data_IF_570022464941
#
_entry.id   IF_570022464941
#
_cell.length_a   1.000
_cell.length_b   1.000
_cell.length_c   1.000
_cell.angle_alpha   90.00
_cell.angle_beta   90.00
_cell.angle_gamma   90.00
#
_symmetry.space_group_name_H-M   'P 1'
#
loop_
_entity.id
_entity.type
_entity.pdbx_description
1 polymer ?
#
# COMPACT_ATOMS: atom_id res chain seq x y z
N UNK A 1 15.42 2.09 -15.34
CA UNK A 1 13.94 1.86 -15.00
C UNK A 1 14.18 0.29 -14.37
N UNK A 2 14.82 -0.56 -14.87
CA UNK A 2 14.54 -2.22 -14.22
C UNK A 2 15.30 -2.37 -13.06
N UNK A 3 16.86 -2.08 -12.57
CA UNK A 3 17.17 -1.96 -11.43
C UNK A 3 16.37 -1.44 -10.54
N UNK A 4 16.18 -0.29 -10.48
CA UNK A 4 15.32 0.50 -9.43
C UNK A 4 14.31 -0.09 -9.26
N UNK A 5 13.27 -1.05 -9.73
CA UNK A 5 11.83 -1.64 -9.83
C UNK A 5 12.22 -2.55 -8.72
N UNK A 6 13.51 -3.45 -9.23
CA UNK A 6 13.87 -4.66 -8.72
C UNK A 6 14.52 -4.61 -7.43
N UNK A 7 15.07 -3.52 -6.85
CA UNK A 7 15.79 -3.09 -6.04
C UNK A 7 14.17 -3.09 -4.82
N UNK A 8 13.20 -2.21 -5.29
CA UNK A 8 12.07 -1.73 -4.42
C UNK A 8 11.19 -2.94 -4.23
N UNK A 9 10.97 -4.14 -5.52
CA UNK A 9 10.45 -5.05 -5.04
C UNK A 9 11.07 -5.89 -3.93
N UNK A 10 12.06 -6.16 -4.39
CA UNK A 10 13.06 -6.89 -3.03
C UNK A 10 13.27 -6.50 -1.87
N UNK A 11 13.28 -4.71 -2.00
CA UNK A 11 13.51 -3.93 -0.17
C UNK A 11 12.03 -4.05 0.60
N UNK A 12 10.97 -4.21 0.08
CA UNK A 12 10.06 -3.84 0.54
C UNK A 12 9.03 -5.41 0.68
N UNK A 13 9.41 -6.42 -0.27
CA UNK A 13 9.08 -7.80 -0.80
C UNK A 13 9.62 -8.67 0.73
N UNK A 14 8.71 -9.85 0.92
CA UNK A 14 9.64 -10.57 1.96
C UNK A 14 9.52 -11.78 1.30
N UNK A 15 8.74 -12.19 0.28
CA UNK A 15 8.38 -13.64 -0.25
C UNK A 15 8.99 -13.47 -1.57
N UNK A 16 10.00 -14.45 -1.57
CA UNK A 16 10.97 -14.81 -3.17
C UNK A 16 9.71 -15.58 -4.18
N UNK A 17 9.58 -14.78 -4.73
CA UNK A 17 8.85 -14.68 -6.60
C UNK A 17 7.35 -14.51 -6.31
N UNK A 18 7.22 -14.14 -5.42
CA UNK A 18 5.83 -13.38 -5.55
C UNK A 18 5.55 -12.66 -6.54
N UNK A 19 6.47 -11.54 -6.80
CA UNK A 19 5.63 -11.55 -8.41
C UNK A 19 6.46 -12.73 -9.41
N UNK A 20 5.59 -12.75 -10.61
CA UNK A 20 5.35 -13.85 -11.43
C UNK A 20 5.68 -12.74 -12.72
N UNK A 21 7.05 -13.33 -13.72
CA UNK A 21 7.43 -12.66 -14.52
C UNK A 21 6.45 -11.94 -15.48
N UNK A 22 5.38 -12.17 -15.74
CA UNK A 22 4.21 -11.59 -16.31
C UNK A 22 4.40 -9.94 -15.61
N UNK A 23 4.10 -10.44 -13.91
CA UNK A 23 3.90 -8.79 -13.91
C UNK A 23 4.70 -8.16 -13.90
N UNK A 24 5.50 -8.49 -13.35
CA UNK A 24 6.73 -7.64 -13.56
C UNK A 24 7.48 -6.92 -14.89
N UNK A 25 7.27 -7.74 -15.87
CA UNK A 25 6.89 -7.26 -17.41
C UNK A 25 6.16 -5.99 -17.32
N UNK A 26 4.85 -6.42 -16.98
CA UNK A 26 4.16 -5.23 -17.39
C UNK A 26 4.70 -4.18 -15.94
N UNK A 27 4.74 -4.07 -15.26
CA UNK A 27 5.09 -2.83 -13.87
C UNK A 27 6.59 -2.15 -14.84
N UNK A 28 7.51 -2.71 -15.79
CA UNK A 28 8.42 -2.52 -16.04
C UNK A 28 8.37 -1.37 -17.47
N UNK A 29 7.50 -2.03 -18.30
CA UNK A 29 6.75 -1.95 -19.59
C UNK A 29 6.17 -0.38 -18.94
N UNK A 30 5.48 -0.10 -17.62
CA UNK A 30 4.75 0.93 -17.73
C UNK A 30 5.79 1.99 -16.81
N UNK A 31 6.62 1.47 -15.81
CA UNK A 31 7.84 2.45 -15.79
C UNK A 31 8.63 2.83 -16.11
N UNK A 32 8.98 2.34 -17.95
CA UNK A 32 9.87 2.75 -18.96
C UNK A 32 9.41 3.96 -19.24
N UNK A 33 8.64 4.32 -19.19
CA UNK A 33 7.93 5.27 -19.85
C UNK A 33 8.62 6.86 -18.82
N UNK A 34 9.67 7.95 -19.40
CA UNK A 34 9.77 8.88 -18.75
C UNK A 34 8.84 9.32 -17.59
N UNK A 35 7.72 9.86 -19.29
CA UNK A 35 6.21 10.63 -18.17
C UNK A 35 5.41 9.72 -17.28
N UNK A 36 5.83 9.13 -17.16
CA UNK A 36 5.18 7.97 -15.89
C UNK A 36 5.90 7.99 -14.87
N UNK A 37 7.17 8.12 -14.99
CA UNK A 37 8.58 8.55 -13.55
C UNK A 37 8.26 9.97 -13.45
N UNK A 38 8.10 10.79 -14.09
CA UNK A 38 8.22 11.84 -13.67
C UNK A 38 6.55 12.48 -13.02
N UNK A 39 5.22 11.58 -13.40
CA UNK A 39 4.12 11.92 -12.55
C UNK A 39 4.19 11.24 -11.44
N UNK A 40 4.76 9.96 -11.31
CA UNK A 40 5.09 9.32 -10.22
C UNK A 40 5.86 9.86 -9.03
N UNK A 41 6.92 11.00 -9.40
CA UNK A 41 7.31 12.38 -8.66
C UNK A 41 6.43 13.40 -8.60
N UNK A 42 5.76 13.26 -9.04
CA UNK A 42 4.82 14.27 -8.74
C UNK A 42 3.64 14.28 -7.88
N UNK A 43 3.09 12.95 -8.27
CA UNK A 43 2.40 12.64 -6.96
C UNK A 43 3.37 12.20 -5.33
N UNK A 44 4.83 11.62 -5.27
CA UNK A 44 5.43 12.66 -3.83
C UNK A 44 5.49 13.58 -3.66
N UNK A 45 5.35 14.81 -4.68
CA UNK A 45 6.00 15.68 -3.98
C UNK A 45 4.26 16.52 -3.95
N UNK A 46 3.38 15.73 -3.90
CA UNK A 46 1.88 16.04 -3.80
C UNK A 46 1.79 15.99 -2.24
N UNK A 47 1.82 14.60 -2.42
CA UNK A 47 1.52 14.06 -0.76
C UNK A 47 2.35 14.64 -0.06
N UNK A 48 4.21 15.04 0.04
CA UNK A 48 4.51 16.08 0.77
C UNK A 48 4.31 17.37 1.19
N UNK A 49 3.04 18.24 0.00
CA UNK A 49 3.11 19.37 -0.06
C UNK A 49 1.20 19.91 0.08
N UNK A 50 0.87 19.78 -0.94
CA UNK A 50 -0.70 20.05 -1.19
C UNK A 50 -1.76 18.98 -0.44
N UNK A 51 -1.13 18.28 -0.38
CA UNK A 51 -2.21 16.86 -0.01
C UNK A 51 -2.37 17.32 1.47
N UNK A 52 -1.37 17.48 2.25
CA UNK A 52 -1.40 18.13 3.56
C UNK A 52 -2.15 19.35 3.76
N UNK A 53 -2.34 20.19 2.83
CA UNK A 53 -3.38 21.44 3.27
C UNK A 53 -4.41 20.91 2.70
N UNK A 54 -4.75 19.71 1.84
CA UNK A 54 -6.16 19.34 1.88
C UNK A 54 -6.36 18.31 3.06
N UNK A 55 -5.82 17.47 3.90
CA UNK A 55 -5.84 16.82 5.37
C UNK A 55 -5.81 17.76 6.15
N UNK A 56 -5.74 18.73 5.74
CA UNK A 56 -5.36 19.69 7.25
C UNK A 56 -6.62 20.52 7.44
N UNK A 57 -7.03 20.85 6.14
CA UNK A 57 -8.68 21.22 5.55
C UNK A 57 -9.77 20.58 6.44
N UNK A 58 -9.58 18.99 6.49
CA UNK A 58 -11.07 18.93 6.95
C UNK A 58 -10.58 17.22 7.80
N UNK A 59 -9.42 17.90 8.79
CA UNK A 59 -8.92 17.01 9.70
C UNK A 59 -10.02 16.93 10.84
N UNK A 60 -10.69 17.65 11.09
CA UNK A 60 -11.89 16.64 11.41
C UNK A 60 -13.15 15.77 11.27
N UNK A 61 -13.03 15.65 9.65
CA UNK A 61 -13.93 15.16 9.37
C UNK A 61 -13.32 13.78 9.34
N UNK A 62 -13.96 12.44 9.89
CA UNK A 62 -13.85 11.49 9.81
C UNK A 62 -14.43 10.33 8.77
N UNK A 63 -13.97 9.39 8.33
CA UNK A 63 -14.46 8.33 7.31
C UNK A 63 -15.90 7.67 8.18
N UNK A 64 -16.61 7.99 7.81
CA UNK A 64 -18.09 7.42 8.05
C UNK A 64 -18.50 5.70 7.83
N UNK A 65 -18.15 5.37 6.72
CA UNK A 65 -18.27 4.06 6.34
C UNK A 65 -17.57 2.90 7.17
N UNK A 66 -17.12 1.90 7.59
CA UNK A 66 -16.47 0.63 7.27
C UNK A 66 -15.10 1.04 6.63
N UNK A 67 -14.07 0.79 7.18
CA UNK A 67 -12.76 0.55 7.16
C UNK A 67 -12.12 -0.58 7.19
N UNK A 68 -11.21 -1.65 6.12
CA UNK A 68 -10.51 -2.27 6.81
C UNK A 68 -9.16 -1.99 6.08
N UNK A 69 -8.23 -2.23 7.30
CA UNK A 69 -6.94 -1.88 6.93
C UNK A 69 -5.93 -3.24 6.86
N UNK A 70 -5.47 -3.89 5.89
CA UNK A 70 -4.30 -4.84 5.84
C UNK A 70 -2.99 -3.92 5.65
N UNK A 71 -1.90 -4.68 6.37
CA UNK A 71 -1.01 -4.80 6.04
C UNK A 71 0.09 -5.60 6.42
N UNK A 72 1.56 -6.17 5.83
CA UNK A 72 1.98 -7.28 5.89
C UNK A 72 2.74 -7.41 7.40
N UNK A 73 2.82 -8.39 7.51
CA UNK A 73 3.30 -9.06 9.16
C UNK A 73 4.31 -8.68 9.23
N UNK A 74 5.57 -8.74 8.26
CA UNK A 74 6.97 -8.78 7.94
C UNK A 74 7.46 -7.25 7.65
N UNK A 75 6.42 -6.57 7.31
CA UNK A 75 6.77 -5.01 6.50
C UNK A 75 7.10 -3.81 7.84
N UNK A 76 7.38 -2.92 7.45
CA UNK A 76 8.14 -1.86 8.14
C UNK A 76 6.77 -1.23 8.52
N UNK A 77 5.47 -0.81 8.09
CA UNK A 77 4.29 -0.02 8.50
C UNK A 77 3.94 -1.03 9.90
N UNK A 78 3.73 -2.69 9.74
CA UNK A 78 3.11 -2.88 11.15
C UNK A 78 4.24 -3.26 12.17
N UNK A 79 6.06 -2.76 11.43
CA UNK A 79 6.99 -3.31 12.80
C UNK A 79 6.65 -1.57 13.40
N UNK A 80 6.25 -0.13 12.62
CA UNK A 80 6.65 1.00 12.95
C UNK A 80 5.68 1.59 13.54
N UNK A 81 4.60 1.16 13.52
CA UNK A 81 3.26 1.70 13.98
C UNK A 81 2.11 0.63 14.25
N UNK A 82 1.25 1.59 15.35
CA UNK A 82 -0.53 0.89 15.58
C UNK A 82 -1.14 1.05 14.48
N UNK A 83 -1.01 0.28 13.66
CA UNK A 83 -1.81 0.06 12.21
C UNK A 83 -3.37 0.79 12.67
N UNK A 84 -3.68 -0.05 13.09
CA UNK A 84 -5.34 0.44 13.65
C UNK A 84 -5.31 1.75 14.42
N UNK A 85 -4.59 2.44 15.80
CA UNK A 85 -4.59 3.20 16.28
C UNK A 85 -4.50 4.68 15.27
N UNK A 86 -3.49 4.62 14.26
CA UNK A 86 -3.87 5.12 12.88
C UNK A 86 -4.93 5.44 12.35
N UNK A 87 -5.68 4.66 11.74
CA UNK A 87 -6.39 4.63 11.26
C UNK A 87 -7.81 5.40 11.82
N UNK A 88 -7.94 5.07 13.16
CA UNK A 88 -8.95 5.08 13.66
C UNK A 88 -8.50 6.96 14.24
N UNK A 89 -7.91 7.34 14.06
CA UNK A 89 -7.40 8.89 14.08
C UNK A 89 -8.49 9.60 12.62
N UNK A 90 -8.34 9.36 11.78
CA UNK A 90 -9.21 9.60 10.56
C UNK A 90 -10.39 9.16 9.78
N UNK A 91 -10.81 7.41 10.92
CA UNK A 91 -11.94 6.61 10.72
C UNK A 91 -12.96 6.29 11.86
N UNK A 92 -13.91 6.18 11.53
CA UNK A 92 -15.02 5.66 12.85
C UNK A 92 -15.23 4.51 12.66
N UNK A 93 -14.98 3.30 11.90
CA UNK A 93 -15.37 2.09 12.28
C UNK A 93 -14.03 1.47 11.09
N UNK A 94 -13.44 0.90 11.95
CA UNK A 94 -11.53 0.29 11.79
C UNK A 94 -11.73 -1.08 12.36
N UNK A 95 -11.74 -2.01 11.36
CA UNK A 95 -11.33 -3.45 11.45
C UNK A 95 -9.79 -3.46 10.88
N UNK A 96 -9.21 -4.59 11.01
CA UNK A 96 -8.11 -4.35 10.29
C UNK A 96 -6.87 -5.70 10.92
N UNK A 97 -6.09 -6.56 10.13
CA UNK A 97 -4.87 -7.43 10.48
C UNK A 97 -3.86 -7.49 9.58
N UNK A 98 -2.66 -8.08 10.56
CA UNK A 98 -1.59 -8.28 9.66
C UNK A 98 -1.77 -9.29 8.43
N UNK A 99 -1.14 -10.13 7.34
CA UNK A 99 -1.58 -10.59 6.65
C UNK A 99 0.00 -11.40 6.55
N UNK A 100 0.29 -12.25 6.15
CA UNK A 100 1.77 -12.53 6.03
C UNK A 100 2.37 -12.14 4.51
N UNK A 101 3.70 -11.75 5.00
CA UNK A 101 4.91 -10.95 3.98
C UNK A 101 5.02 -9.87 4.19
N UNK A 102 5.45 -8.59 3.16
CA UNK A 102 5.84 -7.92 3.27
C UNK A 102 4.93 -6.79 2.38
N UNK A 103 5.49 -5.99 1.88
CA UNK A 103 4.51 -4.69 1.46
C UNK A 103 3.46 -4.98 0.56
N UNK A 104 3.86 -6.22 -0.51
CA UNK A 104 2.92 -6.64 -1.52
C UNK A 104 1.70 -7.49 -1.20
N UNK A 105 1.15 -7.05 -0.37
CA UNK A 105 0.10 -8.27 0.07
C UNK A 105 -0.64 -8.75 -1.24
N UNK A 106 -1.36 -8.10 -2.09
CA UNK A 106 -1.54 -9.03 -3.03
C UNK A 106 -1.20 -10.37 -3.96
N UNK A 107 0.48 -9.69 -4.03
CA UNK A 107 1.70 -10.79 -4.83
C UNK A 107 2.05 -11.91 -3.78
N UNK A 108 2.02 -11.46 -2.49
CA UNK A 108 3.04 -12.15 -1.68
C UNK A 108 1.80 -13.30 -0.42
N UNK A 109 0.57 -12.78 -0.35
CA UNK A 109 -0.19 -13.76 0.55
C UNK A 109 -1.95 -12.98 0.10
N UNK A 110 -1.82 -13.86 -1.71
CA UNK A 110 -2.96 -13.73 -2.38
C UNK A 110 -4.38 -13.88 -1.88
N UNK A 111 -4.41 -15.50 -1.28
CA UNK A 111 -5.66 -16.25 -0.62
C UNK A 111 -6.08 -15.21 0.82
N UNK A 112 -4.80 -15.23 1.61
CA UNK A 112 -4.96 -13.96 2.72
C UNK A 112 -6.03 -12.71 2.29
N UNK A 113 -5.23 -12.33 1.82
CA UNK A 113 -5.53 -10.83 1.18
C UNK A 113 -7.29 -11.24 0.29
N UNK A 114 -7.23 -11.67 -0.08
CA UNK A 114 -8.86 -11.92 -1.09
C UNK A 114 -9.52 -12.56 0.22
N UNK A 115 -9.51 -13.53 1.03
CA UNK A 115 -10.38 -14.26 1.87
C UNK A 115 -10.97 -12.98 3.08
N UNK A 116 -9.85 -11.89 3.47
CA UNK A 116 -9.84 -10.77 4.52
C UNK A 116 -11.21 -9.98 3.63
N UNK A 117 -10.82 -9.40 2.41
CA UNK A 117 -11.53 -8.42 1.24
C UNK A 117 -13.00 -9.06 1.35
N UNK A 118 -13.14 -10.83 1.12
CA UNK A 118 -14.16 -10.80 1.17
C UNK A 118 -15.58 -10.86 2.24
N UNK A 119 -14.84 -11.50 3.81
CA UNK A 119 -15.40 -11.47 4.58
C UNK A 119 -16.03 -9.74 5.13
N UNK A 120 -15.00 -8.87 4.74
CA UNK A 120 -15.35 -7.46 4.30
C UNK A 120 -16.79 -6.72 3.95
N UNK A 121 -16.57 -7.55 2.22
CA UNK A 121 -17.58 -6.84 1.55
C UNK A 121 -18.71 -7.64 1.54
N UNK A 122 -18.77 -9.26 1.90
CA UNK A 122 -19.79 -9.95 2.19
C UNK A 122 -20.86 -9.37 3.26
#
# INVERSE_FOLDING_TARGET
>A
PEFYLRSKGAQWGRTKGAFTPPAFADYLRCFSNPDTVHAMCEDYRAAATIDLQHDAEDADRKLAMPVLALWGADGFVGSAYDVLAEWRACANKVSGHAVPGGHYLPEEAPEETLSALLEFLS
#
